data_IF_401741187665
#
_entry.id   IF_401741187665
#
_cell.length_a   1.000
_cell.length_b   1.000
_cell.length_c   1.000
_cell.angle_alpha   90.00
_cell.angle_beta   90.00
_cell.angle_gamma   90.00
#
_symmetry.space_group_name_H-M   'P 1'
#
loop_
_entity.id
_entity.type
_entity.pdbx_description
1 polymer ?
#
# COMPACT_ATOMS: atom_id res chain seq x y z
N UNK A 1 -3.24 4.10 24.88
CA UNK A 1 -4.22 5.23 23.91
C UNK A 1 -3.72 7.08 24.11
N UNK A 2 -3.14 7.40 25.25
CA UNK A 2 -2.73 8.93 25.06
C UNK A 2 -0.98 8.95 24.63
N UNK A 3 -0.10 7.96 24.28
CA UNK A 3 0.96 7.74 23.93
C UNK A 3 1.55 7.88 22.27
N UNK A 4 0.49 7.22 21.66
CA UNK A 4 0.47 6.72 20.82
C UNK A 4 0.05 8.20 19.69
N UNK A 5 -1.08 9.08 20.15
CA UNK A 5 -1.52 10.18 19.96
C UNK A 5 -0.36 11.23 20.14
N UNK A 6 0.31 11.48 20.98
CA UNK A 6 1.18 12.19 21.60
C UNK A 6 2.65 11.94 20.35
N UNK A 7 2.81 10.82 19.87
CA UNK A 7 4.22 10.65 19.13
C UNK A 7 3.33 10.75 17.90
N UNK A 8 2.40 11.06 17.32
CA UNK A 8 2.32 11.17 15.97
C UNK A 8 1.84 12.75 15.84
N UNK A 9 1.51 13.35 16.80
CA UNK A 9 1.37 14.61 16.34
C UNK A 9 3.13 15.42 17.45
N UNK A 10 3.94 14.73 17.63
CA UNK A 10 5.54 15.56 17.57
C UNK A 10 5.93 15.00 15.91
N UNK A 11 5.91 13.54 15.85
CA UNK A 11 6.29 13.85 14.33
C UNK A 11 5.67 14.22 13.51
N UNK A 12 4.07 14.64 13.41
CA UNK A 12 3.86 15.76 12.19
C UNK A 12 4.59 16.99 12.32
N UNK A 13 4.65 17.56 13.94
CA UNK A 13 5.18 19.20 14.36
C UNK A 13 6.74 19.10 13.80
N UNK A 14 7.59 18.25 12.93
CA UNK A 14 8.18 18.08 12.05
C UNK A 14 8.57 18.86 10.60
N UNK A 15 7.23 18.79 10.44
CA UNK A 15 6.87 18.86 9.32
C UNK A 15 6.14 20.52 8.92
N UNK A 16 6.09 21.58 7.53
CA UNK A 16 5.88 22.62 7.63
C UNK A 16 3.81 22.90 8.10
N UNK A 17 3.98 23.68 8.28
CA UNK A 17 2.02 24.05 8.43
C UNK A 17 1.19 23.77 7.53
N UNK A 18 1.81 23.40 6.18
CA UNK A 18 1.11 23.05 4.97
C UNK A 18 1.48 21.52 4.46
N UNK A 19 2.01 20.47 5.28
CA UNK A 19 1.42 19.47 5.65
C UNK A 19 0.78 18.63 5.41
N UNK A 20 -0.05 18.01 4.16
CA UNK A 20 -1.05 17.09 3.95
C UNK A 20 -0.80 15.86 4.79
N UNK A 21 -2.24 15.62 5.71
CA UNK A 21 -2.05 14.05 6.44
C UNK A 21 -2.95 13.24 6.02
N UNK A 22 -2.83 11.79 6.01
CA UNK A 22 -3.83 10.92 5.59
C UNK A 22 -3.18 9.53 6.38
N UNK A 23 -3.74 9.33 7.46
CA UNK A 23 -3.37 8.08 8.48
C UNK A 23 -3.83 6.76 7.48
N UNK A 24 -4.29 6.43 6.72
CA UNK A 24 -4.52 5.90 5.92
C UNK A 24 -5.10 4.21 7.03
N UNK A 25 -6.24 4.21 7.76
CA UNK A 25 -7.03 3.53 7.99
C UNK A 25 -7.55 2.48 7.48
N UNK A 26 -7.74 2.50 6.54
CA UNK A 26 -7.79 1.57 5.01
C UNK A 26 -6.89 1.83 3.91
N UNK A 27 -6.22 0.31 3.99
CA UNK A 27 -5.56 0.48 2.31
C UNK A 27 -6.06 -0.13 1.36
N UNK A 28 -6.50 -0.16 0.04
CA UNK A 28 -6.64 -0.83 -0.62
C UNK A 28 -5.76 -0.84 -2.03
N UNK A 29 -5.76 -1.77 -2.80
CA UNK A 29 -4.79 -1.48 -4.18
C UNK A 29 -5.76 -2.33 -5.19
N UNK A 30 -5.01 -1.88 -6.70
CA UNK A 30 -5.67 -2.43 -7.48
C UNK A 30 -5.88 -4.15 -7.86
N UNK A 31 -6.85 -5.01 -8.22
CA UNK A 31 -6.43 -6.43 -8.25
C UNK A 31 -6.54 -6.34 -9.70
N UNK A 32 -6.34 -7.37 -10.67
CA UNK A 32 -6.59 -8.06 -11.41
C UNK A 32 -7.43 -8.70 -11.68
N UNK A 33 -8.72 -9.03 -10.76
CA UNK A 33 -9.90 -9.35 -10.38
C UNK A 33 -10.91 -7.98 -10.02
N UNK A 34 -10.76 -7.00 -9.94
CA UNK A 34 -11.23 -5.93 -9.84
C UNK A 34 -12.45 -5.84 -10.97
N UNK A 35 -13.66 -5.11 -10.68
CA UNK A 35 -15.06 -5.51 -11.46
C UNK A 35 -14.55 -4.35 -12.33
N UNK A 36 -14.06 -3.40 -12.58
CA UNK A 36 -13.91 -2.39 -13.54
C UNK A 36 -12.42 -2.95 -14.66
N UNK A 37 -11.97 -3.70 -14.34
CA UNK A 37 -10.62 -4.20 -15.21
C UNK A 37 -11.37 -5.26 -16.28
N UNK A 38 -11.07 -5.02 -17.57
CA UNK A 38 -11.18 -5.77 -19.20
C UNK A 38 -9.85 -6.30 -19.55
N UNK A 39 -9.92 -7.50 -20.02
CA UNK A 39 -8.99 -7.91 -21.15
C UNK A 39 -9.25 -7.84 -22.14
N UNK A 40 -8.98 -7.13 -23.47
CA UNK A 40 -9.12 -7.14 -24.57
C UNK A 40 -7.55 -7.66 -25.50
N UNK A 41 -7.48 -7.95 -26.72
CA UNK A 41 -6.68 -8.01 -27.65
C UNK A 41 -5.24 -8.01 -26.83
N UNK A 42 -4.75 -8.49 -25.36
CA UNK A 42 -3.70 -8.41 -24.48
C UNK A 42 -3.42 -7.06 -24.13
N UNK A 43 -4.47 -6.53 -24.29
CA UNK A 43 -4.64 -5.26 -23.14
C UNK A 43 -5.44 -5.39 -21.71
N UNK A 44 -5.23 -4.12 -21.05
CA UNK A 44 -5.87 -3.81 -19.90
C UNK A 44 -6.62 -2.18 -19.69
N UNK A 45 -7.74 -2.84 -19.80
CA UNK A 45 -8.55 -1.47 -20.01
C UNK A 45 -9.15 -1.22 -18.54
N UNK A 46 -9.77 0.06 -18.56
CA UNK A 46 -10.94 0.79 -17.42
C UNK A 46 -11.78 0.40 -17.63
N UNK A 47 -13.22 -0.02 -17.54
CA UNK A 47 -13.97 -0.25 -17.99
C UNK A 47 -14.89 1.07 -16.42
N UNK A 48 -15.00 2.49 -17.12
CA UNK A 48 -15.70 3.73 -16.13
C UNK A 48 -17.16 3.18 -15.25
N UNK A 49 -18.03 2.14 -16.32
CA UNK A 49 -19.28 2.54 -16.12
C UNK A 49 -19.48 1.67 -14.94
N UNK A 50 -18.66 0.85 -14.74
CA UNK A 50 -18.39 -0.75 -13.83
C UNK A 50 -18.60 -0.16 -12.38
N UNK A 51 -17.71 1.38 -12.68
CA UNK A 51 -17.31 2.00 -11.25
C UNK A 51 -18.35 2.11 -10.69
N UNK A 52 -18.69 1.98 -9.34
CA UNK A 52 -19.65 2.51 -8.42
C UNK A 52 -19.37 2.73 -7.84
N UNK A 53 -19.83 3.71 -7.37
CA UNK A 53 -19.32 4.33 -5.53
C UNK A 53 -20.81 3.75 -4.54
N UNK A 54 -20.54 2.30 -4.34
CA UNK A 54 -21.44 1.71 -3.64
C UNK A 54 -21.35 1.48 -2.51
N UNK A 55 -20.21 1.78 -1.50
CA UNK A 55 -19.30 1.59 -0.15
C UNK A 55 -19.59 3.15 -0.03
N UNK A 56 -19.91 4.35 0.67
CA UNK A 56 -19.74 5.14 0.68
C UNK A 56 -19.24 5.29 2.44
N UNK A 57 -19.20 4.22 3.26
CA UNK A 57 -18.87 3.88 4.72
C UNK A 57 -17.73 4.95 4.91
N UNK A 58 -17.18 5.65 6.02
CA UNK A 58 -15.94 5.74 6.27
C UNK A 58 -15.40 5.19 6.78
N UNK A 59 -14.07 4.77 6.67
CA UNK A 59 -13.29 4.23 6.97
C UNK A 59 -13.43 3.65 8.84
N UNK A 60 -13.30 3.03 9.14
CA UNK A 60 -12.98 2.29 10.52
C UNK A 60 -11.73 2.18 10.99
N UNK A 61 -11.66 2.58 12.16
CA UNK A 61 -9.94 2.60 12.98
C UNK A 61 -9.94 1.10 12.96
N UNK A 62 -8.93 0.56 12.00
CA UNK A 62 -8.24 -1.32 12.41
C UNK A 62 -7.86 -1.79 13.62
N UNK A 63 -8.52 -2.94 14.13
CA UNK A 63 -8.84 -3.05 15.48
C UNK A 63 -7.52 -4.05 15.48
N UNK A 64 -6.13 -3.68 16.34
CA UNK A 64 -5.02 -4.41 16.44
C UNK A 64 -5.26 -5.51 16.65
N UNK A 65 -4.79 -6.37 15.35
CA UNK A 65 -4.92 -8.12 15.60
C UNK A 65 -3.32 -8.16 15.83
N UNK A 66 -2.28 -9.11 17.07
CA UNK A 66 -1.76 -9.22 17.28
C UNK A 66 -1.66 -10.42 16.75
N UNK A 67 -0.49 -11.07 15.49
CA UNK A 67 -0.07 -12.30 15.77
C UNK A 67 0.87 -12.40 15.75
N UNK A 68 1.55 -13.70 16.66
CA UNK A 68 2.29 -14.08 17.65
C UNK A 68 3.56 -14.73 15.84
N UNK A 69 4.77 -14.49 15.46
CA UNK A 69 5.44 -15.45 14.68
C UNK A 69 6.55 -15.87 14.69
N UNK A 70 6.86 -16.88 14.45
CA UNK A 70 7.76 -17.63 14.95
C UNK A 70 9.04 -17.41 14.09
N UNK A 71 10.18 -18.40 14.18
CA UNK A 71 11.21 -18.08 13.15
C UNK A 71 11.35 -18.73 11.45
N UNK A 72 10.45 -20.02 11.63
CA UNK A 72 10.32 -20.72 10.72
C UNK A 72 8.89 -19.72 9.82
N UNK A 73 7.95 -18.90 10.65
CA UNK A 73 7.22 -17.47 9.59
C UNK A 73 7.83 -16.40 9.40
N UNK A 74 8.69 -16.34 9.92
CA UNK A 74 9.87 -15.10 9.33
C UNK A 74 10.59 -15.88 8.23
N UNK A 75 11.31 -16.56 8.08
CA UNK A 75 11.65 -17.25 7.37
C UNK A 75 10.99 -17.51 5.53
N UNK A 76 9.45 -17.75 6.23
CA UNK A 76 8.66 -18.06 4.98
C UNK A 76 8.52 -16.56 4.87
N UNK A 77 7.95 -15.68 5.56
CA UNK A 77 7.63 -14.40 4.77
C UNK A 77 9.30 -14.02 4.54
N UNK A 78 10.56 -14.06 4.90
CA UNK A 78 11.76 -13.09 3.69
C UNK A 78 11.76 -14.16 2.52
N UNK A 79 11.28 -15.38 2.42
CA UNK A 79 11.63 -16.23 1.01
C UNK A 79 10.28 -15.53 0.39
N UNK A 80 9.17 -15.13 0.42
CA UNK A 80 8.04 -14.78 -0.04
C UNK A 80 8.23 -13.77 -0.50
N UNK A 81 9.01 -12.68 0.17
CA UNK A 81 8.89 -11.08 0.06
C UNK A 81 10.05 -10.70 -1.33
N UNK A 82 11.16 -11.64 -0.41
CA UNK A 82 11.68 -11.84 -2.20
C UNK A 82 11.12 -12.23 -3.08
N UNK A 83 10.52 -13.06 -2.96
CA UNK A 83 10.13 -13.94 -4.41
C UNK A 83 8.58 -14.73 -4.18
N UNK A 84 7.44 -13.84 -4.51
CA UNK A 84 6.03 -14.44 -4.03
C UNK A 84 6.02 -15.99 -4.49
N UNK A 85 6.54 -16.14 -5.70
CA UNK A 85 6.36 -17.46 -6.43
C UNK A 85 7.33 -18.71 -5.68
N UNK A 86 8.53 -18.07 -4.87
CA UNK A 86 9.75 -18.88 -4.24
C UNK A 86 8.65 -20.47 -3.36
N UNK A 87 9.43 -21.68 -4.02
CA UNK A 87 9.19 -22.69 -3.36
C UNK A 87 9.29 -23.24 -1.88
N UNK A 88 8.18 -23.55 -1.39
CA UNK A 88 8.62 -24.32 0.10
C UNK A 88 9.88 -24.52 0.24
N UNK A 89 10.23 -25.55 -0.80
CA UNK A 89 11.74 -26.07 -0.97
C UNK A 89 12.96 -25.35 -1.11
N UNK A 90 12.55 -24.07 -1.63
CA UNK A 90 14.09 -22.96 -1.18
C UNK A 90 13.77 -22.11 0.26
N UNK A 91 12.76 -22.08 0.76
CA UNK A 91 12.62 -21.63 2.08
C UNK A 91 13.83 -23.19 3.06
N UNK A 92 13.29 -24.17 2.66
CA UNK A 92 14.10 -25.69 3.45
C UNK A 92 15.19 -25.14 3.28
N UNK A 93 16.00 -24.96 1.65
CA UNK A 93 17.78 -25.12 1.64
C UNK A 93 18.18 -23.80 2.45
N UNK A 94 17.40 -22.71 2.27
CA UNK A 94 17.92 -21.49 3.40
C UNK A 94 17.95 -21.52 4.77
N UNK A 95 16.78 -22.10 5.49
CA UNK A 95 17.04 -22.66 6.64
C UNK A 95 17.57 -22.59 7.66
N UNK A 96 19.24 -23.49 6.79
CA UNK A 96 19.80 -23.72 7.40
C UNK A 96 21.37 -22.42 7.84
N UNK A 97 21.10 -21.40 6.48
CA UNK A 97 21.27 -20.31 6.23
C UNK A 97 21.15 -19.06 7.41
N UNK A 98 19.67 -19.22 7.68
CA UNK A 98 18.89 -18.42 8.48
C UNK A 98 18.68 -18.93 10.48
N UNK A 99 18.61 -19.75 10.07
CA UNK A 99 17.55 -20.45 11.34
C UNK A 99 19.54 -21.23 12.16
N UNK A 100 20.16 -21.30 11.55
CA UNK A 100 21.55 -22.59 11.72
C UNK A 100 21.11 -24.01 11.87
N UNK A 101 19.75 -24.27 11.47
CA UNK A 101 19.47 -25.50 11.38
C UNK A 101 18.28 -25.40 10.38
N UNK A 102 18.40 -27.22 10.07
CA UNK A 102 17.30 -27.80 8.65
C UNK A 102 15.93 -27.44 9.01
N UNK A 103 14.93 -26.47 8.68
CA UNK A 103 13.96 -27.13 8.96
C UNK A 103 12.74 -27.95 7.90
N UNK A 104 12.32 -28.68 8.22
CA UNK A 104 11.33 -29.79 7.33
C UNK A 104 10.58 -29.15 5.96
N UNK A 105 10.72 -29.55 5.20
CA UNK A 105 9.34 -28.81 4.10
C UNK A 105 8.18 -29.49 4.89
N UNK A 106 8.05 -30.55 5.58
CA UNK A 106 6.53 -30.83 5.98
C UNK A 106 6.35 -29.78 7.29
N UNK A 107 7.47 -29.32 7.94
CA UNK A 107 7.24 -28.05 8.82
C UNK A 107 6.87 -26.50 8.36
N UNK A 108 7.79 -26.21 7.14
CA UNK A 108 7.34 -25.08 6.43
C UNK A 108 6.32 -25.27 5.87
N UNK A 109 5.43 -26.19 5.40
CA UNK A 109 3.69 -26.39 4.70
C UNK A 109 3.51 -25.91 5.51
N UNK A 110 2.71 -26.70 6.74
CA UNK A 110 2.08 -26.35 7.82
C UNK A 110 2.38 -24.76 8.56
N UNK A 111 3.47 -24.07 8.36
CA UNK A 111 3.34 -23.04 9.19
C UNK A 111 3.11 -22.02 8.11
N UNK A 112 3.65 -22.16 6.97
CA UNK A 112 2.64 -21.77 5.22
C UNK A 112 1.27 -21.64 5.41
N UNK A 113 0.27 -22.46 5.74
CA UNK A 113 -0.82 -22.74 5.34
C UNK A 113 -1.63 -22.31 6.89
N UNK A 114 -1.31 -22.20 7.94
CA UNK A 114 -1.75 -22.22 9.04
C UNK A 114 -1.58 -20.81 9.83
N UNK A 115 -0.13 -20.15 9.26
CA UNK A 115 -0.14 -18.95 10.09
C UNK A 115 0.16 -17.67 8.88
N UNK A 116 1.22 -18.12 7.59
CA UNK A 116 1.79 -16.84 6.37
C UNK A 116 0.93 -16.46 5.95
N UNK A 117 -0.25 -17.68 5.29
CA UNK A 117 -1.42 -18.01 4.15
C UNK A 117 -2.35 -16.98 5.07
N UNK A 118 -2.88 -16.59 6.45
CA UNK A 118 -3.49 -16.05 6.99
C UNK A 118 -3.25 -14.18 7.35
N UNK A 119 -2.01 -14.24 6.76
CA UNK A 119 -1.35 -13.22 6.80
C UNK A 119 -0.94 -12.46 5.63
N UNK A 120 -1.09 -13.27 5.01
CA UNK A 120 -0.62 -12.97 3.44
C UNK A 120 -1.67 -12.40 2.76
N UNK A 121 -1.96 -11.37 2.40
CA UNK A 121 -3.05 -10.26 1.63
C UNK A 121 -3.01 -10.82 0.47
N UNK A 122 -2.24 -11.27 -0.37
CA UNK A 122 -2.03 -11.57 -1.83
C UNK A 122 -1.04 -11.20 -2.62
N UNK A 123 -0.76 -11.97 -3.96
CA UNK A 123 0.36 -11.11 -4.44
C UNK A 123 -0.10 -10.25 -5.21
N UNK A 124 0.65 -9.47 -5.99
CA UNK A 124 0.33 -8.33 -6.58
C UNK A 124 1.13 -8.05 -7.75
N UNK A 125 0.20 -7.60 -8.88
CA UNK A 125 1.32 -7.15 -9.74
C UNK A 125 0.53 -5.95 -10.71
N UNK A 126 1.82 -4.73 -10.42
CA UNK A 126 1.74 -3.53 -10.88
C UNK A 126 1.91 -3.02 -12.48
N UNK A 127 0.80 -2.06 -12.98
CA UNK A 127 1.22 -1.82 -14.24
C UNK A 127 1.66 -0.80 -14.22
N UNK A 128 3.29 -0.44 -14.75
CA UNK A 128 3.94 0.03 -15.04
C UNK A 128 3.69 0.69 -16.62
N UNK A 129 3.51 2.28 -16.66
CA UNK A 129 4.14 2.91 -18.18
C UNK A 129 5.07 3.29 -17.63
N UNK A 130 5.77 3.92 -18.97
CA UNK A 130 6.83 4.80 -19.17
C UNK A 130 6.73 6.15 -18.55
N UNK A 131 7.74 6.24 -17.01
CA UNK A 131 7.20 7.37 -16.89
C UNK A 131 7.75 8.94 -17.29
N UNK A 132 7.87 8.90 -18.25
CA UNK A 132 8.60 9.61 -19.35
C UNK A 132 7.06 10.38 -20.44
N UNK A 133 6.15 9.20 -20.65
CA UNK A 133 4.84 9.23 -20.90
C UNK A 133 3.51 9.46 -19.95
N UNK A 134 3.55 8.36 -19.24
CA UNK A 134 2.10 8.48 -17.99
C UNK A 134 3.38 8.91 -16.98
N UNK A 135 3.29 10.18 -15.91
CA UNK A 135 3.98 9.94 -14.43
C UNK A 135 3.49 9.89 -13.58
N UNK A 136 3.95 9.13 -12.63
CA UNK A 136 3.52 8.67 -11.34
C UNK A 136 2.62 10.21 -10.58
N UNK A 137 1.58 9.76 -10.14
CA UNK A 137 0.49 10.70 -9.80
C UNK A 137 -0.07 10.31 -8.20
N UNK A 138 0.46 11.07 -7.49
CA UNK A 138 -0.30 11.21 -6.21
C UNK A 138 -1.54 11.59 -6.06
N UNK A 139 -3.22 11.61 -5.92
CA UNK A 139 -4.11 12.18 -6.03
C UNK A 139 -4.88 11.80 -4.78
N UNK A 140 -4.57 13.36 -4.20
CA UNK A 140 -5.28 13.76 -2.55
C UNK A 140 -6.65 14.17 -2.76
N UNK A 141 -7.46 13.39 -1.89
CA UNK A 141 -8.67 13.77 -1.87
C UNK A 141 -9.08 14.15 -0.32
N UNK A 142 -10.19 15.30 -0.60
CA UNK A 142 -10.42 15.37 0.74
C UNK A 142 -12.06 15.88 0.35
N UNK A 143 -12.61 15.54 1.58
CA UNK A 143 -14.32 15.93 1.54
C UNK A 143 -15.05 15.12 1.48
N UNK A 144 -16.67 14.76 1.84
CA UNK A 144 -17.11 13.27 2.48
C UNK A 144 -17.28 12.78 1.20
N UNK A 145 -16.99 12.55 0.69
CA UNK A 145 -16.92 11.60 -0.90
C UNK A 145 -15.54 10.92 -1.40
N UNK A 146 -14.18 11.13 -0.06
CA UNK A 146 -13.21 11.33 -0.80
C UNK A 146 -12.84 9.59 -0.74
N UNK A 147 -13.28 8.88 0.39
CA UNK A 147 -13.32 7.58 0.65
C UNK A 147 -14.12 6.28 -0.47
N UNK A 148 -15.18 7.00 -0.76
CA UNK A 148 -15.82 6.33 -1.86
C UNK A 148 -15.06 6.65 -3.32
N UNK A 149 -14.77 7.63 -2.93
CA UNK A 149 -13.95 7.66 -4.70
C UNK A 149 -12.69 7.05 -5.04
N UNK A 150 -12.11 7.31 -3.45
CA UNK A 150 -10.66 6.19 -3.54
C UNK A 150 -10.52 4.88 -3.42
N UNK A 151 -11.46 4.21 -3.48
CA UNK A 151 -12.38 2.72 -2.93
C UNK A 151 -12.82 2.78 -4.68
N UNK A 152 -13.47 3.14 -5.52
CA UNK A 152 -13.78 3.36 -7.05
C UNK A 152 -12.38 3.71 -7.34
N UNK A 153 -11.35 4.35 -7.51
CA UNK A 153 -10.72 4.68 -8.56
C UNK A 153 -9.82 3.51 -8.39
N UNK A 154 -9.08 2.97 -7.63
CA UNK A 154 -8.70 1.62 -7.37
C UNK A 154 -8.89 0.30 -7.74
N UNK A 155 -10.72 0.02 -8.41
CA UNK A 155 -10.82 -0.63 -9.27
C UNK A 155 -10.79 -0.73 -10.27
N UNK A 156 -10.07 0.18 -10.91
CA UNK A 156 -9.69 0.73 -12.75
C UNK A 156 -8.40 0.16 -12.69
N UNK A 157 -7.66 -0.03 -13.63
CA UNK A 157 -6.33 -0.54 -13.73
C UNK A 157 -5.42 0.77 -13.93
N UNK A 158 -4.47 1.03 -13.89
CA UNK A 158 -3.43 2.08 -13.54
C UNK A 158 -3.47 2.86 -12.66
N UNK A 159 -4.53 2.58 -11.74
CA UNK A 159 -4.71 3.55 -10.74
C UNK A 159 -4.46 2.28 -9.04
N UNK A 160 -3.07 2.22 -8.73
CA UNK A 160 -2.54 1.53 -7.72
C UNK A 160 -3.22 0.82 -6.65
N UNK A 161 -2.78 2.35 -5.73
CA UNK A 161 -2.90 2.43 -4.05
C UNK A 161 -3.94 3.12 -3.66
N UNK A 162 -4.86 2.75 -3.02
CA UNK A 162 -5.41 3.91 -2.49
C UNK A 162 -5.65 3.86 -0.83
N UNK A 163 -4.81 4.98 0.25
CA UNK A 163 -4.66 5.17 1.06
C UNK A 163 -5.80 6.00 1.33
N UNK A 164 -7.03 5.40 2.47
CA UNK A 164 -7.80 5.99 3.02
C UNK A 164 -8.32 6.48 4.46
N UNK A 165 -8.65 7.84 4.84
CA UNK A 165 -8.83 8.16 6.01
C UNK A 165 -10.24 8.65 6.08
N UNK A 166 -10.50 9.10 7.21
CA UNK A 166 -12.02 9.83 7.56
C UNK A 166 -11.75 11.00 6.23
N UNK A 167 -12.73 11.02 5.70
CA UNK A 167 -13.08 12.44 5.06
C UNK A 167 -11.98 12.61 3.43
N UNK A 168 -10.95 11.62 3.97
CA UNK A 168 -9.55 11.96 3.01
C UNK A 168 -8.93 10.61 2.04
N UNK A 169 -8.38 11.18 1.69
CA UNK A 169 -7.80 9.83 0.58
C UNK A 169 -6.68 10.23 0.17
N UNK A 170 -5.57 9.28 0.01
CA UNK A 170 -4.54 9.74 -1.31
C UNK A 170 -4.83 8.05 -2.34
N UNK A 171 -5.01 7.99 -3.60
CA UNK A 171 -4.89 7.20 -4.58
C UNK A 171 -3.23 7.53 -5.72
N UNK A 172 -2.37 6.52 -5.49
CA UNK A 172 -1.61 6.27 -6.47
C UNK A 172 -1.18 5.95 -7.43
N UNK A 173 -1.20 5.83 -8.54
CA UNK A 173 -0.61 5.24 -9.97
C UNK A 173 -0.52 6.07 -11.12
N UNK A 174 -1.08 5.46 -12.09
CA UNK A 174 0.11 6.17 -13.82
C UNK A 174 -1.64 6.09 -14.59
N UNK A 175 -2.42 6.92 -14.10
CA UNK A 175 -3.87 6.82 -15.11
C UNK A 175 -3.32 7.30 -15.80
N UNK A 176 -3.71 6.67 -17.53
CA UNK A 176 -3.93 7.41 -19.07
C UNK A 176 -4.23 8.93 -18.73
N UNK A 177 -3.46 9.31 -19.40
CA UNK A 177 -3.13 10.92 -19.15
C UNK A 177 -4.99 11.64 -19.93
N UNK A 178 -5.64 10.65 -20.94
CA UNK A 178 -6.39 11.19 -21.69
C UNK A 178 -7.77 10.49 -21.05
N UNK A 179 -7.43 9.66 -19.79
CA UNK A 179 -8.92 9.64 -19.05
C UNK A 179 -9.15 10.99 -17.40
N UNK A 180 -8.23 10.97 -17.82
CA UNK A 180 -8.08 12.64 -16.44
C UNK A 180 -9.10 13.75 -16.57
N UNK A 181 -9.36 14.46 -17.91
CA UNK A 181 -10.52 15.07 -17.73
C UNK A 181 -11.78 14.67 -18.16
N UNK A 182 -12.01 13.18 -17.99
CA UNK A 182 -13.18 12.40 -17.46
C UNK A 182 -13.83 12.03 -16.17
N UNK A 183 -11.93 12.12 -15.87
CA UNK A 183 -12.55 11.63 -13.99
C UNK A 183 -12.83 12.88 -13.26
N UNK A 184 -11.81 14.25 -13.68
CA UNK A 184 -12.33 15.55 -12.85
C UNK A 184 -13.63 16.09 -13.07
N UNK A 185 -14.52 15.69 -14.41
CA UNK A 185 -15.73 15.95 -14.73
C UNK A 185 -16.70 14.52 -13.76
N UNK A 186 -16.23 13.95 -13.50
CA UNK A 186 -17.43 13.13 -12.57
C UNK A 186 -16.42 13.58 -11.10
N UNK A 187 -15.49 13.94 -10.83
CA UNK A 187 -15.45 14.49 -9.57
C UNK A 187 -15.90 15.86 -9.15
N UNK A 188 -16.51 16.36 -10.43
CA UNK A 188 -16.94 17.78 -10.29
C UNK A 188 -18.38 17.99 -9.55
N UNK A 189 -18.54 16.54 -9.15
CA UNK A 189 -20.32 16.49 -9.12
C UNK A 189 -20.68 15.70 -7.66
N UNK A 190 -19.46 15.39 -6.83
CA UNK A 190 -19.12 14.91 -5.49
C UNK A 190 -18.91 16.14 -4.51
N UNK A 191 -19.09 15.68 -3.50
CA UNK A 191 -17.85 16.63 -2.56
C UNK A 191 -17.09 15.82 -1.97
N UNK A 192 -15.79 16.53 -3.00
CA UNK A 192 -14.46 15.90 -2.78
C UNK A 192 -13.74 17.34 -3.89
N UNK A 193 -12.80 18.00 -2.58
CA UNK A 193 -11.65 18.93 -3.73
C UNK A 193 -10.56 17.63 -3.85
N UNK A 194 -9.86 17.90 -4.71
CA UNK A 194 -8.36 17.23 -5.68
C UNK A 194 -7.60 18.17 -5.97
N UNK A 195 -6.42 17.26 -4.64
CA UNK A 195 -5.13 18.09 -5.39
C UNK A 195 -3.92 17.22 -5.98
N UNK A 196 -3.36 17.42 -6.80
CA UNK A 196 -2.76 16.36 -7.57
C UNK A 196 -1.19 16.63 -7.22
N UNK A 197 -0.36 15.57 -7.14
CA UNK A 197 1.15 15.95 -7.43
C UNK A 197 2.17 14.84 -8.09
N UNK A 198 2.31 15.48 -9.54
CA UNK A 198 3.63 14.49 -9.91
C UNK A 198 4.63 14.27 -10.19
N UNK A 199 5.17 12.94 -9.72
CA UNK A 199 6.45 12.67 -9.89
C UNK A 199 7.35 13.05 -11.26
N UNK A 200 8.25 13.93 -11.08
CA UNK A 200 9.06 14.54 -11.43
C UNK A 200 9.99 13.53 -11.88
N UNK A 201 10.36 13.20 -13.19
CA UNK A 201 11.85 11.62 -12.92
C UNK A 201 12.74 12.35 -13.16
N UNK A 202 13.52 13.06 -12.06
CA UNK A 202 14.86 13.64 -11.77
C UNK A 202 15.67 12.46 -11.67
N UNK A 203 16.79 12.18 -11.82
CA UNK A 203 18.03 11.19 -11.40
C UNK A 203 18.31 11.66 -10.41
N UNK A 204 17.70 12.76 -9.45
CA UNK A 204 18.24 13.15 -8.32
C UNK A 204 17.86 12.86 -6.97
N UNK A 205 17.74 11.68 -6.20
CA UNK A 205 16.70 11.13 -5.43
C UNK A 205 17.54 12.28 -4.09
N UNK A 206 16.80 12.94 -3.69
CA UNK A 206 16.96 13.41 -2.40
C UNK A 206 16.23 12.23 -1.34
N UNK A 207 16.54 11.06 -1.28
CA UNK A 207 16.86 10.21 0.14
C UNK A 207 17.19 10.98 1.42
N UNK A 208 16.41 11.54 2.24
CA UNK A 208 16.49 11.82 3.70
C UNK A 208 17.42 11.07 4.15
N UNK A 209 18.77 11.91 4.51
CA UNK A 209 19.67 11.03 5.22
C UNK A 209 19.08 10.20 6.38
N UNK A 210 19.58 8.98 6.61
CA UNK A 210 19.41 8.09 7.55
C UNK A 210 19.32 8.75 9.37
N UNK A 211 20.08 9.46 9.42
CA UNK A 211 19.83 10.64 10.60
C UNK A 211 18.68 10.82 11.25
N UNK A 212 17.82 11.27 9.96
CA UNK A 212 16.27 11.99 10.17
C UNK A 212 15.53 10.66 11.19
N UNK A 213 15.58 9.53 10.40
CA UNK A 213 14.95 8.20 10.86
C UNK A 213 15.31 7.72 12.12
N UNK A 214 16.65 8.07 12.34
CA UNK A 214 17.26 7.74 13.70
C UNK A 214 17.04 8.59 14.99
N UNK A 215 16.61 9.51 14.47
CA UNK A 215 15.61 10.85 15.71
C UNK A 215 14.35 10.54 16.02
N UNK A 216 13.55 9.89 14.84
CA UNK A 216 12.07 9.44 15.06
C UNK A 216 12.24 8.21 16.04
N UNK A 217 13.16 7.29 15.55
CA UNK A 217 13.17 5.93 16.35
C UNK A 217 14.43 5.97 17.57
N UNK A 218 13.47 5.94 18.81
CA UNK A 218 14.46 5.87 19.61
C UNK A 218 14.33 4.67 19.96
N UNK A 219 15.56 3.83 19.87
CA UNK A 219 16.62 2.73 20.02
C UNK A 219 16.38 2.12 21.30
N UNK A 220 16.12 1.61 22.25
CA UNK A 220 16.21 1.28 23.79
C UNK A 220 18.15 0.71 23.62
N UNK A 221 19.02 1.57 24.27
CA UNK A 221 20.01 0.98 24.33
C UNK A 221 19.94 -0.37 25.32
N UNK A 222 20.60 -1.14 24.19
CA UNK A 222 21.00 -2.55 25.32
C UNK A 222 22.13 -2.10 26.09
N UNK A 223 22.01 -2.02 27.14
CA UNK A 223 23.13 -2.05 28.21
C UNK A 223 23.25 -3.22 28.29
N UNK A 224 24.49 -3.22 27.57
CA UNK A 224 25.86 -4.94 27.81
C UNK A 224 26.22 -4.78 29.50
N UNK A 225 25.41 -6.06 30.24
CA UNK A 225 26.00 -6.43 31.34
C UNK A 225 27.23 -6.99 31.15
#
# INVERSE_FOLDING_TARGET
>A
MPAEDSAIAEWLSTFEESALTVRALERKWWRTDALATLYRDGWVYGDVEAVKMTDKSQPVFPVKKEVELDDKDVLLLWAKFRWPFASLREAERESVKYLGRRVSHQVLSWHFRNHVLKLWAGNRVWLYADAQQVPYRLIYLEGRDAPAVARALVQLPWFHTAYIDVERAVVSGQPPCASMPHLYRVLGDLDVDVLEFVMEVSMVKWVPYFSLLSQIVKRKEVVNA
#
